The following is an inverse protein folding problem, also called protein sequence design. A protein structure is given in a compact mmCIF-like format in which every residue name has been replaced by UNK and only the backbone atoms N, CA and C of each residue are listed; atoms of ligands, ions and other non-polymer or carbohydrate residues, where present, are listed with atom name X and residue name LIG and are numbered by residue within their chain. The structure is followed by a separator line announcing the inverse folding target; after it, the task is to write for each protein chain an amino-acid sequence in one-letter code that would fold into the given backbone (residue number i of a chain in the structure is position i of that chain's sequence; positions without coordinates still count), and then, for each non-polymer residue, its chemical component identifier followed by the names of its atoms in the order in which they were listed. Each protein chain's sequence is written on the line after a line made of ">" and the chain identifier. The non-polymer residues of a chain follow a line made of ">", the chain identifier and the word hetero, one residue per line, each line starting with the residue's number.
data_IF_652965043178
#
_entry.id   IF_652965043178
#
_cell.length_a   1.000
_cell.length_b   1.000
_cell.length_c   1.000
_cell.angle_alpha   90.00
_cell.angle_beta   90.00
_cell.angle_gamma   90.00
#
_symmetry.space_group_name_H-M   'P 1'
#
loop_
_entity.id
_entity.type
_entity.pdbx_description
1 polymer ?
#
# COMPACT_ATOMS: atom_id res chain seq x y z
N UNK A 1 5.06 -2.80 31.67
CA UNK A 1 5.38 -1.97 30.32
C UNK A 1 4.77 -2.59 29.15
N UNK A 2 3.79 -2.69 28.92
CA UNK A 2 3.46 -3.36 27.94
C UNK A 2 3.97 -3.00 26.12
N UNK A 3 4.68 -2.27 25.97
CA UNK A 3 5.47 -1.41 25.15
C UNK A 3 6.87 -1.97 24.72
N UNK A 4 7.48 -3.13 25.79
CA UNK A 4 8.76 -3.66 25.78
C UNK A 4 8.70 -5.06 25.42
N UNK A 5 7.52 -5.74 25.48
CA UNK A 5 7.70 -6.96 24.80
C UNK A 5 7.89 -7.51 23.75
N UNK A 6 8.47 -7.87 23.26
CA UNK A 6 8.90 -8.33 22.12
C UNK A 6 7.50 -9.57 21.72
N UNK A 7 6.62 -9.53 20.67
CA UNK A 7 5.70 -10.77 20.91
C UNK A 7 6.24 -11.85 20.21
N UNK A 8 5.55 -13.03 21.23
CA UNK A 8 6.10 -14.57 20.64
C UNK A 8 6.86 -14.91 19.30
N UNK A 9 7.64 -15.55 19.12
CA UNK A 9 8.27 -16.06 17.48
C UNK A 9 7.11 -16.13 16.73
N UNK A 10 5.79 -16.92 16.69
CA UNK A 10 4.39 -17.24 16.50
C UNK A 10 3.76 -16.27 16.16
N UNK A 11 4.63 -15.07 16.35
CA UNK A 11 3.82 -13.42 15.57
C UNK A 11 4.18 -12.85 14.86
N UNK A 12 5.71 -12.77 13.88
CA UNK A 12 6.30 -12.20 12.98
C UNK A 12 5.36 -12.93 11.98
N UNK A 13 5.23 -13.82 11.67
CA UNK A 13 4.20 -13.64 10.24
C UNK A 13 3.14 -13.31 10.25
N UNK A 14 2.27 -13.28 11.22
CA UNK A 14 1.10 -12.31 10.90
C UNK A 14 1.03 -11.16 11.08
N UNK A 15 2.63 -10.63 11.72
CA UNK A 15 2.74 -8.83 11.60
C UNK A 15 3.46 -8.82 10.16
N UNK A 16 3.99 -9.99 9.56
CA UNK A 16 4.53 -9.66 8.13
C UNK A 16 3.42 -10.10 7.21
N UNK A 17 1.76 -10.48 7.51
CA UNK A 17 1.22 -10.68 6.40
C UNK A 17 -0.01 -9.47 6.63
N UNK A 18 -0.36 -8.84 7.93
CA UNK A 18 -0.64 -7.04 7.99
C UNK A 18 0.46 -6.27 6.94
N UNK A 19 1.48 -6.15 6.86
CA UNK A 19 2.35 -5.46 6.07
C UNK A 19 2.13 -5.49 5.02
N UNK A 20 2.27 -6.73 3.94
CA UNK A 20 1.73 -7.17 2.75
C UNK A 20 -0.06 -6.92 2.49
N UNK A 21 -0.67 -6.93 3.41
CA UNK A 21 -2.24 -6.96 3.27
C UNK A 21 -2.00 -4.76 2.64
N UNK A 22 -1.24 -4.48 3.53
CA UNK A 22 -1.40 -2.68 3.70
C UNK A 22 -0.80 -2.51 2.30
N UNK A 23 0.32 -2.76 2.09
CA UNK A 23 1.14 -2.56 0.44
C UNK A 23 0.31 -3.32 -0.46
N UNK A 24 -0.73 -4.19 -0.21
CA UNK A 24 -1.20 -4.56 -1.57
C UNK A 24 -2.75 -3.47 -1.42
N UNK A 25 -2.97 -3.02 -0.51
CA UNK A 25 -4.30 -2.03 -0.39
C UNK A 25 -3.82 -0.64 -0.38
N UNK A 26 -2.29 -0.21 -0.41
CA UNK A 26 -1.76 0.94 -1.03
C UNK A 26 -1.45 1.54 -2.65
N UNK A 27 -1.39 -0.22 -3.17
CA UNK A 27 -1.28 -0.17 -4.51
C UNK A 27 -2.66 -0.18 -5.22
N UNK A 28 -3.64 -1.01 -4.46
CA UNK A 28 -5.00 -0.69 -5.09
C UNK A 28 -5.45 0.77 -5.39
N UNK A 29 -5.28 1.58 -4.50
CA UNK A 29 -5.58 3.21 -3.92
C UNK A 29 -4.57 4.08 -5.23
N UNK A 30 -3.18 3.42 -5.75
CA UNK A 30 -2.86 4.41 -6.95
C UNK A 30 -3.28 4.15 -7.75
N UNK A 31 -3.63 2.75 -8.35
CA UNK A 31 -4.28 2.35 -9.27
C UNK A 31 -5.75 3.11 -9.16
N UNK A 32 -6.56 2.89 -8.13
CA UNK A 32 -7.75 3.65 -8.19
C UNK A 32 -7.82 5.26 -8.45
N UNK A 33 -6.74 5.75 -8.14
CA UNK A 33 -6.35 6.92 -8.68
C UNK A 33 -6.01 7.33 -9.92
N UNK A 34 -5.24 6.60 -10.57
CA UNK A 34 -4.54 6.77 -11.99
C UNK A 34 -5.94 6.61 -12.63
N UNK A 35 -6.63 5.46 -12.28
CA UNK A 35 -7.95 5.26 -13.50
C UNK A 35 -8.63 6.13 -13.30
N UNK A 36 -9.02 6.73 -11.71
CA UNK A 36 -10.10 7.78 -11.67
C UNK A 36 -9.77 8.88 -12.39
N UNK A 37 -8.68 9.57 -12.62
CA UNK A 37 -8.14 10.67 -12.91
C UNK A 37 -7.46 10.76 -14.20
N UNK A 38 -7.66 9.37 -14.75
CA UNK A 38 -6.93 9.20 -16.20
C UNK A 38 -5.51 10.04 -15.87
N UNK A 39 -4.98 9.75 -15.22
CA UNK A 39 -3.14 10.02 -14.90
C UNK A 39 -2.55 9.78 -15.41
N UNK A 40 -1.61 10.50 -17.11
CA UNK A 40 -0.70 9.62 -17.89
C UNK A 40 0.80 10.37 -17.79
N UNK A 41 1.04 11.02 -16.90
CA UNK A 41 1.86 12.05 -16.95
C UNK A 41 2.93 11.74 -15.25
N UNK A 42 1.91 11.92 -14.03
CA UNK A 42 3.04 11.94 -12.91
C UNK A 42 2.34 10.99 -11.86
N UNK A 43 3.08 10.10 -11.44
CA UNK A 43 2.57 9.18 -10.01
C UNK A 43 2.72 9.96 -8.37
N UNK A 44 3.19 11.22 -8.57
CA UNK A 44 3.40 11.49 -7.01
C UNK A 44 1.87 11.88 -6.54
N UNK A 45 1.42 12.49 -7.25
CA UNK A 45 -0.26 12.93 -6.85
C UNK A 45 -0.72 11.65 -5.93
N UNK A 46 -1.27 10.22 -7.14
CA UNK A 46 -1.52 9.26 -6.99
C UNK A 46 -0.87 8.44 -5.91
N UNK A 47 0.20 8.56 -5.80
CA UNK A 47 1.51 7.69 -4.58
C UNK A 47 1.00 8.27 -3.20
N UNK A 48 0.73 9.96 -3.79
CA UNK A 48 1.12 10.84 -2.28
C UNK A 48 -0.54 10.42 -1.57
N UNK A 49 -1.75 10.25 -1.96
CA UNK A 49 -2.52 9.95 -2.20
C UNK A 49 -2.72 8.61 -1.05
N UNK A 50 -2.15 7.91 -1.82
CA UNK A 50 -2.63 6.12 -1.27
C UNK A 50 -1.49 6.24 -0.18
N UNK A 51 -0.64 6.58 0.10
CA UNK A 51 0.20 6.65 1.55
C UNK A 51 -0.47 6.98 2.69
N UNK A 52 -0.68 8.49 2.35
CA UNK A 52 -1.68 9.23 3.35
C UNK A 52 -2.83 8.22 4.05
N UNK A 53 -3.19 7.74 3.21
CA UNK A 53 -4.59 7.14 3.17
C UNK A 53 -4.38 5.49 4.32
N UNK A 54 -3.37 5.14 3.64
CA UNK A 54 -3.67 3.54 3.76
C UNK A 54 -2.05 2.99 4.97
N UNK A 55 -0.73 4.25 4.54
CA UNK A 55 0.51 3.59 5.56
C UNK A 55 0.52 4.57 6.40
N UNK A 56 0.42 5.88 6.48
CA UNK A 56 0.58 6.97 7.29
C UNK A 56 -0.01 6.70 8.36
N UNK A 57 -1.42 6.16 8.75
CA UNK A 57 -1.87 6.36 10.05
C UNK A 57 -0.67 4.95 10.85
N UNK A 58 -0.06 4.17 10.34
CA UNK A 58 1.29 2.93 11.09
C UNK A 58 2.61 3.02 10.88
N UNK A 59 3.02 4.72 10.40
CA UNK A 59 4.23 5.25 10.64
C UNK A 59 4.50 6.07 11.54
N UNK A 60 5.58 5.99 12.13
CA UNK A 60 5.62 7.91 12.87
C UNK A 60 5.91 8.67 12.43
N UNK A 61 5.79 9.96 12.47
CA UNK A 61 5.94 11.04 12.12
C UNK A 61 7.50 11.09 11.22
N UNK A 62 8.63 11.08 12.04
CA UNK A 62 9.42 11.00 11.16
C UNK A 62 9.59 10.29 9.79
N UNK A 63 9.29 8.54 9.74
CA UNK A 63 8.92 8.11 8.64
C UNK A 63 8.20 8.88 7.51
N UNK A 64 6.66 9.14 8.22
CA UNK A 64 5.59 9.84 7.25
C UNK A 64 6.82 10.85 6.58
N UNK A 65 7.27 11.86 7.61
CA UNK A 65 7.87 12.94 6.77
C UNK A 65 8.81 12.69 5.93
N UNK A 66 10.14 11.25 6.57
CA UNK A 66 11.28 11.00 4.91
C UNK A 66 10.22 10.56 4.07
N UNK A 67 9.16 9.62 3.66
CA UNK A 67 8.42 9.51 2.66
C UNK A 67 8.01 11.01 1.86
N UNK A 68 7.43 11.29 2.15
CA UNK A 68 6.64 12.87 1.38
C UNK A 68 7.93 13.95 1.07
N UNK A 69 9.21 13.65 1.34
CA UNK A 69 10.14 14.50 1.62
C UNK A 69 10.90 13.44 0.18
N UNK A 70 10.93 12.34 0.56
CA UNK A 70 11.71 11.74 -0.87
C UNK A 70 10.78 11.45 -1.74
N UNK A 71 9.12 11.97 -2.12
CA UNK A 71 8.10 11.85 -3.33
C UNK A 71 8.51 12.88 -3.74
N UNK A 72 9.23 14.13 -3.21
CA UNK A 72 9.18 15.34 -3.44
C UNK A 72 10.40 15.89 -4.02
N UNK A 73 11.58 14.89 -3.68
CA UNK A 73 13.01 15.43 -3.87
C UNK A 73 13.69 14.34 -4.84
N UNK A 74 13.55 13.06 -5.06
CA UNK A 74 13.82 12.24 -5.33
C UNK A 74 12.21 11.82 -7.03
N UNK A 75 12.18 12.15 -7.90
CA UNK A 75 11.31 11.81 -8.81
C UNK A 75 10.94 10.59 -8.98
N UNK A 76 9.61 9.79 -8.66
CA UNK A 76 9.13 8.86 -9.07
C UNK A 76 9.26 8.81 -10.87
N UNK A 77 9.40 7.84 -11.41
CA UNK A 77 9.61 7.78 -12.64
C UNK A 77 8.22 8.35 -13.28
N UNK A 78 8.10 8.79 -14.80
CA UNK A 78 7.16 9.58 -15.28
C UNK A 78 6.10 8.01 -15.86
N UNK A 79 4.82 8.39 -16.06
CA UNK A 79 4.20 7.11 -16.58
C UNK A 79 4.61 6.69 -17.55
N UNK A 80 5.20 7.60 -18.73
CA UNK A 80 5.72 6.55 -19.94
C UNK A 80 6.98 5.83 -19.18
N UNK A 81 8.04 6.00 -18.49
CA UNK A 81 9.30 5.37 -17.95
C UNK A 81 8.83 3.75 -17.44
N UNK A 82 7.51 4.62 -16.30
CA UNK A 82 6.77 3.13 -16.03
C UNK A 82 6.31 2.18 -16.67
N UNK A 83 5.68 2.21 -17.99
CA UNK A 83 4.80 1.77 -18.61
C UNK A 83 6.15 1.04 -19.67
N UNK A 84 7.01 2.12 -19.92
CA UNK A 84 8.06 1.08 -20.43
C UNK A 84 9.11 0.32 -20.37
N UNK A 85 9.57 0.39 -19.01
CA UNK A 85 9.66 -0.84 -17.98
C UNK A 85 8.93 -2.04 -17.36
N UNK A 86 7.40 -1.82 -17.90
CA UNK A 86 6.89 -2.98 -17.76
C UNK A 86 6.31 -3.66 -18.85
N UNK A 87 7.00 -2.91 -20.11
CA UNK A 87 6.56 -3.28 -21.75
C UNK A 87 4.76 -3.04 -21.92
N UNK A 88 4.36 -2.34 -21.08
CA UNK A 88 3.09 -2.22 -21.29
C UNK A 88 2.40 -0.75 -21.66
N UNK A 89 1.51 -1.04 -22.71
CA UNK A 89 0.74 0.52 -23.65
C UNK A 89 0.30 1.41 -22.09
N UNK A 90 -0.35 1.69 -22.42
CA UNK A 90 -1.74 2.70 -21.62
C UNK A 90 -2.69 1.81 -21.46
N UNK A 91 -3.08 1.13 -22.77
CA UNK A 91 -4.49 0.49 -22.80
C UNK A 91 -4.47 -0.76 -21.61
N UNK A 92 -3.33 -1.88 -22.19
CA UNK A 92 -2.84 -2.75 -21.46
C UNK A 92 -2.58 -2.13 -20.15
N UNK A 93 -2.01 -1.05 -19.85
CA UNK A 93 -1.66 -0.98 -18.21
C UNK A 93 -2.91 -0.59 -17.76
N UNK A 94 -4.44 0.00 -18.25
CA UNK A 94 -5.57 0.35 -17.91
C UNK A 94 -6.49 -1.37 -17.64
N UNK A 95 -5.99 -2.09 -18.33
CA UNK A 95 -6.75 -3.29 -18.05
C UNK A 95 -6.53 -3.84 -16.95
N UNK A 96 -5.10 -4.16 -16.71
CA UNK A 96 -4.40 -4.67 -15.69
C UNK A 96 -4.07 -4.18 -14.40
N UNK A 97 -3.91 -2.88 -14.48
CA UNK A 97 -4.86 -2.01 -13.17
C UNK A 97 -6.04 -2.41 -12.54
N UNK A 98 -7.12 -2.11 -13.43
CA UNK A 98 -8.79 -2.66 -13.07
C UNK A 98 -8.63 -4.01 -12.57
N UNK A 99 -7.84 -4.82 -13.05
CA UNK A 99 -8.25 -6.41 -12.83
C UNK A 99 -7.74 -6.35 -11.39
N UNK A 100 -6.10 -5.66 -10.89
CA UNK A 100 -5.66 -6.00 -10.06
C UNK A 100 -6.57 -5.08 -8.91
N UNK A 101 -7.08 -4.21 -9.09
CA UNK A 101 -8.45 -3.27 -8.26
C UNK A 101 -9.54 -3.94 -7.29
N UNK A 102 -9.68 -4.89 -8.73
CA UNK A 102 -10.68 -6.16 -8.17
C UNK A 102 -10.10 -7.51 -7.77
N UNK A 103 -8.97 -7.63 -7.92
CA UNK A 103 -8.56 -8.69 -7.22
C UNK A 103 -8.10 -8.77 -5.90
N UNK A 104 -7.36 -7.44 -5.92
CA UNK A 104 -6.65 -7.02 -4.59
C UNK A 104 -8.15 -6.50 -3.47
N UNK A 105 -9.26 -6.06 -3.54
CA UNK A 105 -9.75 -5.81 -2.54
C UNK A 105 -10.64 -7.50 -2.20
N UNK A 106 -10.67 -8.27 -2.79
CA UNK A 106 -11.18 -9.43 -2.36
C UNK A 106 -9.79 -10.31 -1.35
N UNK A 107 -8.54 -9.71 -2.00
CA UNK A 107 -8.01 -10.72 -1.22
C UNK A 107 -7.48 -10.05 0.01
N UNK A 108 -7.34 -8.31 0.48
CA UNK A 108 -7.20 -7.83 1.42
C UNK A 108 -8.43 -7.89 2.49
N UNK A 109 -9.98 -7.97 1.88
CA UNK A 109 -11.18 -8.45 2.73
C UNK A 109 -10.66 -9.85 3.51
N UNK A 110 -10.39 -10.91 2.44
CA UNK A 110 -10.14 -12.25 3.06
C UNK A 110 -9.13 -12.56 4.44
N UNK A 111 -7.69 -11.69 4.06
CA UNK A 111 -7.17 -11.08 5.14
C UNK A 111 -7.69 -11.12 6.21
N UNK A 112 -8.36 -9.76 6.29
CA UNK A 112 -8.78 -9.22 7.25
C UNK A 112 -9.75 -9.97 8.23
N UNK A 113 -11.14 -10.79 7.42
CA UNK A 113 -11.51 -11.55 7.59
C UNK A 113 -11.25 -12.45 8.59
N UNK A 114 -9.88 -13.25 7.98
CA UNK A 114 -8.89 -14.46 8.22
C UNK A 114 -8.76 -13.78 10.25
N UNK A 115 -7.87 -12.42 10.06
CA UNK A 115 -7.55 -11.85 11.58
C UNK A 115 -8.67 -11.73 12.40
N UNK A 116 -10.07 -11.40 12.18
CA UNK A 116 -11.07 -11.18 13.13
C UNK A 116 -11.73 -12.71 13.46
N UNK A 117 -11.19 -13.41 12.80
CA UNK A 117 -11.91 -14.66 13.22
C UNK A 117 -11.18 -15.57 13.76
N UNK A 118 -9.89 -15.36 13.47
CA UNK A 118 -9.01 -15.53 14.93
C UNK A 118 -8.56 -14.84 16.07
N UNK A 119 -9.65 -13.85 16.23
CA UNK A 119 -9.18 -12.91 17.75
C UNK A 119 -8.04 -12.36 17.53
N UNK A 120 -7.52 -12.06 16.40
CA UNK A 120 -6.47 -11.17 15.97
C UNK A 120 -5.91 -9.97 15.14
N UNK A 121 -7.88 -9.35 15.51
CA UNK A 121 -8.11 -7.94 15.08
C UNK A 121 -7.34 -7.17 15.51
N UNK A 122 -6.72 -7.48 17.18
CA UNK A 122 -5.26 -6.22 17.65
C UNK A 122 -4.31 -6.29 16.34
N UNK A 123 -4.09 -7.13 15.80
CA UNK A 123 -2.49 -7.38 15.26
C UNK A 123 -2.88 -6.51 14.11
N UNK A 124 -4.24 -5.90 13.40
CA UNK A 124 -4.31 -5.11 12.28
C UNK A 124 -4.30 -3.56 12.65
N UNK A 125 -4.22 -3.63 13.50
CA UNK A 125 -4.20 -1.71 14.29
C UNK A 125 -2.62 -1.89 14.88
N UNK A 126 -2.10 -2.55 14.80
CA UNK A 126 -0.35 -1.99 15.21
C UNK A 126 0.25 -1.23 14.42
N UNK A 127 0.69 -0.10 15.28
CA UNK A 127 1.72 1.32 14.66
C UNK A 127 2.75 -0.10 14.41
N UNK A 128 3.24 0.75 12.89
CA UNK A 128 4.80 0.01 12.84
C UNK A 128 5.89 1.38 12.57
N UNK A 129 6.69 1.30 13.91
CA UNK A 129 8.05 2.36 13.78
C UNK A 129 7.82 3.62 13.94
#
# INVERSE_FOLDING_TARGET
>A
DRKTRRPPEKWYNSRDLVRVKRSIAMLRVIFEQILKNNRKDSLTGPVNVAYDNILAPYHSYIANRFVHLFTMVEDLPTMEKLLEQLGETWDSAVDHMDRYVQASKYVTDHIENLFNSYGLAAVLQFEEC
#
